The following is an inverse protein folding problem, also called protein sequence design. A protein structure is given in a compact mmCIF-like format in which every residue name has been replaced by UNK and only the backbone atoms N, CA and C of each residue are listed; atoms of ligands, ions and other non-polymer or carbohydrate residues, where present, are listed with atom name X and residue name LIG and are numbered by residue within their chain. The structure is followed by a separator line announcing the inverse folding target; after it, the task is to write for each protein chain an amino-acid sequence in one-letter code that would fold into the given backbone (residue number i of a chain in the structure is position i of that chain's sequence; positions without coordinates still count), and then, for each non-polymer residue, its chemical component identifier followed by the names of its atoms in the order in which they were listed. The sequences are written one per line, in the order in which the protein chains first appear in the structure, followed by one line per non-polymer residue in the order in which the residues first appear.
data_IF_916684364000
#
_entry.id   IF_916684364000
#
_cell.length_a   1.000
_cell.length_b   1.000
_cell.length_c   1.000
_cell.angle_alpha   90.00
_cell.angle_beta   90.00
_cell.angle_gamma   90.00
#
_symmetry.space_group_name_H-M   'P 1'
#
loop_
_entity.id
_entity.type
_entity.pdbx_description
1 polymer ?
#
# COMPACT_ATOMS: atom_id res chain seq x y z
N UNK A 1 7.16 -7.47 18.32
CA UNK A 1 6.52 -6.81 17.89
C UNK A 1 5.89 -5.14 19.49
N UNK A 2 4.87 -5.83 19.90
CA UNK A 2 4.62 -5.47 21.27
C UNK A 2 4.87 -5.30 22.63
N UNK A 3 6.61 -6.32 22.65
CA UNK A 3 7.25 -5.95 23.44
C UNK A 3 7.71 -4.29 23.87
N UNK A 4 8.42 -3.67 22.63
CA UNK A 4 8.90 -2.76 22.91
C UNK A 4 7.85 -1.10 23.04
N UNK A 5 6.19 -1.51 22.96
CA UNK A 5 5.22 -0.92 23.26
C UNK A 5 4.86 -0.88 24.14
N UNK A 6 5.01 -1.94 25.03
CA UNK A 6 4.71 -2.01 26.34
C UNK A 6 5.79 -1.69 27.26
N UNK A 7 7.22 -1.61 27.17
CA UNK A 7 8.77 -1.37 27.27
C UNK A 7 8.20 0.61 27.62
N UNK A 8 7.67 1.23 26.49
CA UNK A 8 7.51 2.61 26.28
C UNK A 8 6.23 2.78 26.81
N UNK A 9 5.24 2.26 27.08
CA UNK A 9 3.88 2.62 28.13
C UNK A 9 4.56 2.27 29.71
N UNK A 10 5.52 1.45 30.43
CA UNK A 10 5.63 1.32 31.72
C UNK A 10 6.57 2.07 31.96
N UNK A 11 7.72 2.80 31.08
CA UNK A 11 8.20 4.11 30.97
C UNK A 11 7.62 5.30 30.85
N UNK A 12 6.75 5.55 30.38
CA UNK A 12 5.82 6.85 30.53
C UNK A 12 5.31 7.08 31.53
N UNK A 13 4.79 5.79 32.43
CA UNK A 13 4.16 5.57 33.74
C UNK A 13 5.07 6.29 34.70
N UNK A 14 6.21 5.37 34.41
CA UNK A 14 7.50 5.64 35.52
C UNK A 14 7.71 7.54 35.52
N UNK A 15 7.45 8.16 34.54
CA UNK A 15 7.74 9.66 34.41
C UNK A 15 6.26 10.24 34.33
N UNK A 16 5.34 9.73 35.00
CA UNK A 16 4.13 10.28 34.59
C UNK A 16 3.79 11.14 33.34
N UNK A 17 3.92 10.75 32.67
CA UNK A 17 3.92 10.51 31.11
C UNK A 17 2.83 9.73 30.19
N UNK A 18 2.00 9.64 29.45
CA UNK A 18 1.19 9.01 28.47
C UNK A 18 1.42 8.89 27.06
N UNK A 19 2.27 7.91 26.79
CA UNK A 19 2.35 7.47 25.09
C UNK A 19 1.00 7.08 24.91
N UNK A 20 0.82 7.28 23.37
CA UNK A 20 -0.55 7.18 22.61
C UNK A 20 -0.60 6.30 21.11
N UNK A 21 -1.27 5.35 21.27
CA UNK A 21 -1.19 4.25 20.23
C UNK A 21 -1.00 4.97 18.63
N UNK A 22 -2.05 6.12 18.44
CA UNK A 22 -1.99 6.58 17.62
C UNK A 22 -0.86 7.54 17.46
N UNK A 23 0.10 7.87 17.93
CA UNK A 23 1.58 8.55 17.65
C UNK A 23 2.06 7.85 17.53
N UNK A 24 2.47 6.12 17.82
CA UNK A 24 3.00 5.63 17.25
C UNK A 24 3.60 5.22 16.01
N UNK A 25 5.00 5.03 15.62
CA UNK A 25 4.84 5.17 14.04
C UNK A 25 5.61 3.82 14.02
N UNK A 26 5.43 2.87 12.60
CA UNK A 26 6.12 1.78 12.61
C UNK A 26 7.13 1.87 11.46
N UNK A 27 8.06 1.94 11.15
CA UNK A 27 9.39 1.92 10.31
C UNK A 27 9.68 0.27 9.61
N UNK A 28 8.85 0.52 8.51
CA UNK A 28 9.56 -0.78 7.34
C UNK A 28 10.11 -0.23 6.20
N UNK A 29 11.12 -1.71 5.55
CA UNK A 29 11.33 -0.90 4.80
C UNK A 29 10.43 -1.87 3.53
N UNK A 30 10.44 -0.71 2.51
CA UNK A 30 9.17 -1.43 1.37
C UNK A 30 10.07 -1.00 0.01
N UNK A 31 9.22 -1.83 -1.23
CA UNK A 31 9.95 -1.98 -2.33
C UNK A 31 8.29 -2.22 -3.67
N UNK A 32 7.95 -1.68 -4.14
CA UNK A 32 6.53 -2.98 -4.91
C UNK A 32 7.07 -1.94 -6.14
N UNK A 33 6.68 -3.23 -6.67
CA UNK A 33 6.34 -3.01 -8.54
C UNK A 33 5.21 -3.16 -9.00
N UNK A 34 4.88 -3.66 -10.47
CA UNK A 34 3.66 -4.82 -10.85
C UNK A 34 3.82 -6.26 -10.63
N UNK A 35 5.31 -6.36 -10.27
CA UNK A 35 4.59 -8.00 -10.18
C UNK A 35 5.96 -8.34 -9.01
N UNK A 36 5.67 -9.51 -8.27
CA UNK A 36 6.76 -9.60 -7.31
C UNK A 36 7.66 -9.83 -7.61
N UNK A 37 8.07 -11.09 -8.91
CA UNK A 37 9.43 -11.39 -9.39
C UNK A 37 10.35 -10.18 -9.67
N UNK A 38 9.68 -8.89 -10.26
CA UNK A 38 9.83 -8.05 -10.66
C UNK A 38 10.66 -7.19 -9.05
N UNK A 39 9.73 -6.63 -8.44
CA UNK A 39 10.43 -6.23 -7.21
C UNK A 39 11.48 -6.88 -6.39
N UNK A 40 11.58 -7.85 -6.11
CA UNK A 40 12.60 -8.96 -5.66
C UNK A 40 13.78 -8.61 -6.52
N UNK A 41 13.91 -8.66 -8.14
CA UNK A 41 15.05 -8.80 -8.68
C UNK A 41 15.42 -7.13 -8.62
N UNK A 42 14.91 -6.44 -8.50
CA UNK A 42 15.16 -4.72 -8.70
C UNK A 42 16.08 -4.81 -7.28
N UNK A 43 15.67 -5.22 -6.51
CA UNK A 43 15.96 -4.94 -5.05
C UNK A 43 17.09 -6.23 -4.39
N UNK A 44 17.28 -7.23 -4.92
CA UNK A 44 18.49 -8.29 -4.35
C UNK A 44 20.12 -7.95 -4.48
N UNK A 45 20.37 -7.41 -5.01
CA UNK A 45 21.18 -6.62 -5.07
C UNK A 45 21.55 -5.71 -4.07
N UNK A 46 21.06 -5.33 -3.89
CA UNK A 46 21.02 -3.88 -2.73
C UNK A 46 20.71 -4.20 -1.51
N UNK A 47 19.70 -4.79 -1.46
CA UNK A 47 19.49 -5.17 -0.05
C UNK A 47 20.24 -6.75 0.67
N UNK A 48 21.32 -7.30 -0.65
CA UNK A 48 22.26 -8.12 -0.21
C UNK A 48 23.86 -7.43 0.19
N UNK A 49 23.70 -6.61 -0.23
CA UNK A 49 24.90 -5.35 0.21
C UNK A 49 24.42 -4.69 1.24
N UNK A 50 23.21 -3.84 1.66
CA UNK A 50 22.88 -3.22 2.73
C UNK A 50 22.49 -4.31 4.10
N UNK A 51 22.33 -5.90 4.25
CA UNK A 51 22.16 -6.89 4.63
C UNK A 51 23.76 -7.04 5.57
N UNK A 52 25.00 -6.91 4.48
CA UNK A 52 26.28 -7.73 4.91
C UNK A 52 27.21 -6.49 5.08
N UNK A 53 27.02 -5.43 4.20
CA UNK A 53 27.47 -4.25 4.48
C UNK A 53 27.21 -3.44 6.02
N UNK A 54 26.08 -3.18 6.08
CA UNK A 54 25.48 -2.16 6.57
C UNK A 54 24.90 -2.53 7.89
N UNK A 55 24.22 -3.41 8.18
CA UNK A 55 23.38 -4.25 9.48
C UNK A 55 24.58 -4.65 10.37
N UNK A 56 25.39 -5.70 9.32
CA UNK A 56 26.11 -7.04 9.63
C UNK A 56 27.64 -5.94 10.04
N UNK A 57 28.58 -5.66 8.99
CA UNK A 57 30.11 -5.25 9.52
C UNK A 57 29.94 -3.90 10.36
N UNK A 58 28.76 -3.40 9.00
CA UNK A 58 28.88 -1.61 9.86
C UNK A 58 28.26 -1.71 11.35
N UNK A 59 27.01 -2.24 11.66
CA UNK A 59 26.08 -1.80 12.69
C UNK A 59 26.29 -3.16 13.98
N UNK A 60 27.26 -4.23 13.30
CA UNK A 60 26.98 -4.89 14.48
C UNK A 60 26.12 -6.26 14.63
N UNK A 61 25.00 -6.12 13.87
CA UNK A 61 23.69 -6.59 13.92
C UNK A 61 23.81 -8.15 13.76
N UNK A 62 24.08 -9.26 14.72
CA UNK A 62 23.85 -10.41 14.19
C UNK A 62 22.73 -11.03 13.21
N UNK A 63 23.07 -11.44 12.05
CA UNK A 63 21.90 -12.32 11.22
C UNK A 63 21.58 -13.50 11.67
N UNK A 64 20.44 -13.52 12.05
CA UNK A 64 19.74 -15.01 12.56
C UNK A 64 19.39 -15.54 11.28
N UNK A 65 20.43 -15.63 10.59
CA UNK A 65 19.97 -16.56 8.96
C UNK A 65 21.22 -17.15 8.69
N UNK A 66 21.49 -18.48 8.24
CA UNK A 66 22.97 -18.98 8.29
C UNK A 66 22.56 -19.16 6.77
N UNK A 67 21.86 -18.80 6.01
CA UNK A 67 21.68 -19.08 4.69
C UNK A 67 22.48 -18.12 3.74
N UNK A 68 22.78 -18.64 2.19
CA UNK A 68 22.99 -18.04 1.24
C UNK A 68 22.25 -16.19 1.40
N UNK A 69 23.09 -15.35 0.98
CA UNK A 69 22.39 -13.95 0.87
C UNK A 69 21.93 -13.84 0.49
N UNK A 70 21.18 -14.46 -0.98
CA UNK A 70 20.18 -14.51 -2.32
C UNK A 70 18.99 -14.92 -1.30
N UNK A 71 18.56 -15.38 -0.66
CA UNK A 71 17.61 -15.96 0.31
C UNK A 71 17.09 -15.40 1.36
N UNK A 72 18.11 -14.38 1.98
CA UNK A 72 18.20 -13.44 3.35
C UNK A 72 16.91 -12.62 2.83
N UNK A 73 16.28 -11.89 1.69
CA UNK A 73 14.81 -11.22 1.37
C UNK A 73 13.88 -11.94 2.00
N UNK A 74 14.15 -13.52 1.45
CA UNK A 74 12.75 -14.33 1.13
C UNK A 74 12.36 -14.48 2.73
N UNK A 75 13.46 -14.85 3.63
CA UNK A 75 13.22 -15.30 4.50
C UNK A 75 12.69 -13.25 5.49
N UNK A 76 13.50 -12.33 5.03
CA UNK A 76 12.78 -11.24 5.75
C UNK A 76 11.66 -10.55 5.34
N UNK A 77 11.03 -11.21 4.44
CA UNK A 77 9.31 -10.82 3.66
C UNK A 77 8.65 -11.62 4.39
N UNK A 78 9.14 -12.85 5.16
CA UNK A 78 7.63 -14.14 5.54
C UNK A 78 7.78 -13.62 6.57
N UNK A 79 8.99 -13.27 7.66
CA UNK A 79 9.23 -12.60 8.52
C UNK A 79 8.00 -11.27 9.27
N UNK A 80 7.86 -10.57 7.74
CA UNK A 80 6.79 -9.25 7.38
C UNK A 80 8.17 -8.42 8.18
N UNK A 81 9.24 -8.64 8.24
CA UNK A 81 9.89 -7.35 8.64
C UNK A 81 10.58 -6.36 7.48
N UNK A 82 10.48 -7.19 6.15
CA UNK A 82 10.29 -6.00 4.53
C UNK A 82 9.23 -6.29 3.76
N UNK A 83 8.96 -5.18 3.12
CA UNK A 83 7.70 -5.59 2.08
C UNK A 83 8.29 -4.99 0.26
N UNK A 84 8.14 -5.99 -0.15
CA UNK A 84 8.89 -6.17 -1.25
C UNK A 84 7.52 -7.11 -2.07
N UNK A 85 7.50 -6.69 -2.98
CA UNK A 85 6.27 -7.31 -3.61
C UNK A 85 5.42 -6.30 -4.60
N UNK A 86 3.89 -6.81 -4.82
CA UNK A 86 2.80 -6.07 -5.48
C UNK A 86 2.16 -5.05 -4.51
N UNK A 87 1.65 -4.07 -4.82
CA UNK A 87 0.34 -2.90 -3.98
C UNK A 87 -0.12 -3.69 -3.12
N UNK A 88 -0.78 -4.84 -3.70
CA UNK A 88 -1.64 -5.78 -2.58
C UNK A 88 -0.82 -6.33 -1.91
N UNK A 89 -0.01 -7.47 -2.07
CA UNK A 89 0.89 -7.67 -0.99
C UNK A 89 1.49 -6.50 0.37
N UNK A 90 1.82 -5.54 0.22
CA UNK A 90 1.90 -4.52 0.57
C UNK A 90 0.89 -4.17 2.03
N UNK A 91 -0.85 -4.15 0.64
CA UNK A 91 -1.94 -4.00 1.91
C UNK A 91 -1.73 -5.13 3.01
N UNK A 92 -1.57 -6.09 2.46
CA UNK A 92 -2.27 -7.65 3.30
C UNK A 92 -1.21 -7.42 4.51
N UNK A 93 0.02 -7.02 4.27
CA UNK A 93 1.44 -7.36 5.28
C UNK A 93 0.49 -6.07 6.39
N UNK A 94 0.08 -4.54 5.70
CA UNK A 94 -0.16 -3.64 6.67
C UNK A 94 -0.89 -4.24 7.88
N UNK A 95 -2.32 -4.90 7.23
CA UNK A 95 -3.23 -5.37 7.61
C UNK A 95 -2.85 -6.32 9.02
N UNK A 96 -1.79 -7.37 8.10
CA UNK A 96 -1.22 -8.25 9.08
C UNK A 96 -0.59 -7.35 10.46
N UNK A 97 0.34 -7.08 10.17
CA UNK A 97 0.95 -6.01 10.97
C UNK A 97 0.13 -4.83 12.38
N UNK A 98 -1.07 -4.37 11.26
CA UNK A 98 -1.82 -3.94 12.39
C UNK A 98 -2.52 -4.79 13.44
N UNK A 99 -2.82 -6.18 12.72
CA UNK A 99 -3.54 -7.29 13.65
C UNK A 99 -2.32 -7.87 14.58
N UNK A 100 -1.09 -8.01 14.86
CA UNK A 100 -0.86 -8.34 15.19
C UNK A 100 -0.23 -7.41 16.42
N UNK A 101 0.35 -6.19 15.74
CA UNK A 101 0.57 -5.17 16.77
C UNK A 101 -0.89 -4.54 17.63
N UNK A 102 -2.03 -4.50 17.11
CA UNK A 102 -3.28 -4.59 18.38
C UNK A 102 -3.46 -2.91 17.71
N UNK A 103 -3.01 -2.41 16.35
CA UNK A 103 -2.47 -0.84 15.78
C UNK A 103 -1.76 -0.13 15.89
N UNK A 104 -1.95 0.85 14.66
CA UNK A 104 -0.35 1.90 14.67
C UNK A 104 -0.92 2.98 13.74
N UNK A 105 -0.65 4.19 14.65
CA UNK A 105 -1.06 5.40 14.04
C UNK A 105 -0.38 6.13 13.29
N UNK A 106 0.54 5.22 12.48
CA UNK A 106 1.09 5.66 11.25
C UNK A 106 2.46 4.69 10.65
N UNK A 107 2.58 4.42 9.17
CA UNK A 107 3.36 3.63 8.49
C UNK A 107 4.56 4.79 7.63
N UNK A 108 5.78 4.60 7.91
CA UNK A 108 6.74 4.91 7.58
C UNK A 108 7.89 4.17 6.65
N UNK A 109 8.03 4.07 5.60
CA UNK A 109 8.96 3.70 4.33
C UNK A 109 10.16 4.23 4.92
N UNK A 110 11.16 3.22 5.26
CA UNK A 110 12.39 3.54 5.53
C UNK A 110 13.36 2.56 4.94
N UNK A 111 14.66 2.84 4.66
CA UNK A 111 15.67 1.97 4.03
C UNK A 111 16.02 1.30 3.19
N UNK A 112 14.74 1.53 1.79
CA UNK A 112 14.56 1.30 0.46
C UNK A 112 15.50 2.16 -0.49
N UNK A 113 15.35 3.46 -0.43
CA UNK A 113 15.71 4.49 -1.02
C UNK A 113 17.14 4.49 -1.84
N UNK A 114 18.15 3.27 -1.12
CA UNK A 114 18.98 3.55 -1.55
C UNK A 114 19.53 1.77 -2.50
N UNK A 115 18.63 1.18 -2.18
CA UNK A 115 18.73 0.14 -2.39
C UNK A 115 18.68 -1.14 -3.86
N UNK A 116 17.81 0.04 -4.97
CA UNK A 116 17.43 0.43 -5.97
C UNK A 116 17.53 1.60 -6.78
N UNK A 117 17.60 1.10 -8.67
CA UNK A 117 17.83 2.97 -9.43
C UNK A 117 17.03 3.45 -8.49
N UNK A 118 17.35 4.82 -8.82
CA UNK A 118 15.84 5.91 -8.56
C UNK A 118 14.25 5.74 -9.40
N UNK A 119 14.88 5.40 -10.65
CA UNK A 119 13.40 5.49 -11.38
C UNK A 119 12.87 4.24 -10.50
N UNK A 120 13.14 3.34 -10.63
CA UNK A 120 12.68 2.15 -9.62
C UNK A 120 11.75 2.17 -8.05
N UNK A 121 13.07 3.25 -7.17
CA UNK A 121 12.03 3.93 -6.07
C UNK A 121 11.13 4.56 -6.10
N UNK A 122 11.15 5.33 -7.50
CA UNK A 122 10.24 6.45 -7.27
C UNK A 122 9.00 6.03 -8.33
N UNK A 123 8.79 4.76 -9.23
CA UNK A 123 7.84 4.17 -9.15
C UNK A 123 6.93 3.28 -7.94
N UNK A 124 7.94 2.34 -7.07
CA UNK A 124 7.13 2.22 -6.15
C UNK A 124 6.84 2.95 -5.16
N UNK A 125 7.13 4.44 -5.10
CA UNK A 125 6.55 5.41 -4.59
C UNK A 125 5.23 5.44 -5.00
N UNK A 126 5.03 5.92 -6.34
CA UNK A 126 4.43 5.54 -7.15
C UNK A 126 2.58 4.84 -7.07
N UNK A 127 3.46 3.54 -6.95
CA UNK A 127 2.56 2.77 -6.39
C UNK A 127 1.90 2.58 -5.20
N UNK A 128 2.39 2.68 -3.83
CA UNK A 128 2.76 2.84 -2.96
C UNK A 128 1.41 4.24 -2.32
N UNK A 129 1.54 5.25 -3.30
CA UNK A 129 0.52 6.82 -3.50
C UNK A 129 -0.43 6.36 -3.89
N UNK A 130 -1.10 5.48 -4.75
CA UNK A 130 -1.97 5.43 -6.01
C UNK A 130 -2.82 4.04 -5.45
N UNK A 131 -2.00 3.15 -5.01
CA UNK A 131 -2.58 1.56 -4.36
C UNK A 131 -2.74 1.46 -3.68
N UNK A 132 -1.62 1.68 -2.49
CA UNK A 132 -2.36 1.04 -0.95
C UNK A 132 -2.34 2.56 0.12
N UNK A 133 -2.03 3.48 -0.31
CA UNK A 133 -2.67 4.82 0.88
C UNK A 133 -4.08 5.06 0.66
N UNK A 134 -5.01 5.14 -0.46
CA UNK A 134 -6.35 5.44 -0.13
C UNK A 134 -7.09 3.96 0.22
N UNK A 135 -6.39 3.01 0.09
CA UNK A 135 -7.24 1.11 1.40
C UNK A 135 -7.19 1.89 3.13
N UNK A 136 -6.32 2.80 3.29
CA UNK A 136 -5.75 2.64 4.81
C UNK A 136 -6.39 4.69 4.97
N UNK A 137 -6.62 5.80 4.62
CA UNK A 137 -6.73 7.05 4.52
C UNK A 137 -8.35 6.86 4.10
N UNK A 138 -9.02 6.26 3.63
CA UNK A 138 -10.54 6.03 3.72
C UNK A 138 -10.90 7.09 2.60
N UNK A 139 -10.03 7.34 1.84
CA UNK A 139 -10.50 8.53 0.63
C UNK A 139 -11.36 7.17 -0.10
N UNK A 140 -11.16 6.22 -0.30
CA UNK A 140 -12.08 5.43 -1.46
C UNK A 140 -13.67 5.30 -0.77
N UNK A 141 -14.00 5.40 0.03
CA UNK A 141 -15.34 5.03 0.79
C UNK A 141 -16.23 6.19 -0.09
N UNK A 142 -16.30 7.29 -0.31
CA UNK A 142 -16.99 7.84 -1.07
C UNK A 142 -17.02 7.75 -3.08
N UNK A 143 -16.05 7.39 -2.71
CA UNK A 143 -15.95 7.12 -4.75
C UNK A 143 -16.49 5.65 -4.87
N UNK A 144 -16.66 4.22 -3.42
CA UNK A 144 -17.07 3.23 -3.72
C UNK A 144 -18.39 3.14 -3.63
N UNK A 145 -18.66 3.98 -2.47
CA UNK A 145 -20.47 3.73 -2.41
C UNK A 145 -21.11 4.92 -3.45
N UNK A 146 -20.67 5.53 -3.78
CA UNK A 146 -21.09 6.35 -5.43
C UNK A 146 -21.37 5.65 -6.67
N UNK A 147 -19.70 4.57 -6.74
CA UNK A 147 -20.10 4.25 -8.23
C UNK A 147 -21.45 2.95 -7.60
N UNK A 148 -21.24 2.51 -6.58
CA UNK A 148 -22.13 1.00 -6.05
C UNK A 148 -23.69 1.51 -6.60
N UNK A 149 -23.93 3.43 -5.77
CA UNK A 149 -25.36 4.14 -5.93
C UNK A 149 -25.79 4.12 -7.56
N UNK A 150 -24.46 4.55 -8.28
CA UNK A 150 -24.52 4.50 -9.73
C UNK A 150 -24.79 3.38 -10.48
N UNK A 151 -24.24 2.18 -9.96
CA UNK A 151 -24.71 0.95 -10.83
C UNK A 151 -25.79 -0.01 -10.44
N UNK A 152 -26.24 0.47 -9.66
CA UNK A 152 -27.89 0.09 -8.69
C UNK A 152 -28.93 0.80 -9.49
N UNK A 153 -28.75 2.06 -9.78
CA UNK A 153 -29.31 2.79 -10.80
C UNK A 153 -29.27 2.56 -12.43
N UNK A 154 -28.49 1.75 -12.69
CA UNK A 154 -27.86 1.93 -13.84
C UNK A 154 -29.11 0.93 -14.95
N UNK A 155 -29.97 0.63 -14.78
CA UNK A 155 -31.10 0.00 -15.56
C UNK A 155 -32.01 1.18 -16.06
N UNK A 156 -32.46 1.91 -14.63
CA UNK A 156 -33.36 3.30 -14.87
C UNK A 156 -32.54 4.19 -15.65
N UNK A 157 -30.98 4.34 -15.61
CA UNK A 157 -30.64 5.17 -16.14
C UNK A 157 -30.74 5.12 -17.91
N UNK A 158 -30.57 3.83 -18.07
CA UNK A 158 -30.59 3.13 -19.37
C UNK A 158 -31.68 3.53 -20.18
N UNK A 159 -32.65 2.96 -19.14
CA UNK A 159 -34.58 3.53 -19.62
C UNK A 159 -34.43 4.95 -19.62
N UNK A 160 -33.94 5.55 -19.46
CA UNK A 160 -34.40 7.18 -19.57
C UNK A 160 -33.36 7.49 -20.72
N UNK A 161 -32.57 7.37 -21.05
CA UNK A 161 -31.78 7.35 -22.16
C UNK A 161 -32.10 6.56 -23.00
N UNK A 162 -32.72 5.49 -23.40
CA UNK A 162 -33.30 4.66 -24.59
C UNK A 162 -34.45 6.23 -24.90
N UNK A 163 -35.69 6.34 -23.98
CA UNK A 163 -36.93 7.09 -24.23
C UNK A 163 -36.42 8.43 -24.56
N UNK A 164 -35.30 9.32 -23.83
CA UNK A 164 -34.54 10.22 -24.55
C UNK A 164 -34.30 10.20 -26.09
N UNK A 165 -33.49 9.16 -26.53
CA UNK A 165 -33.31 9.15 -27.70
C UNK A 165 -33.99 8.54 -28.52
N UNK A 166 -35.79 8.05 -28.21
CA UNK A 166 -36.49 8.17 -28.97
C UNK A 166 -37.15 9.14 -29.28
N UNK A 167 -37.64 9.55 -28.28
CA UNK A 167 -38.02 11.21 -28.37
C UNK A 167 -37.42 11.97 -29.25
N UNK A 168 -36.18 11.88 -29.26
CA UNK A 168 -35.19 12.52 -30.43
C UNK A 168 -35.07 12.37 -31.80
N UNK A 169 -35.28 11.21 -32.13
CA UNK A 169 -35.50 10.35 -33.45
C UNK A 169 -36.84 11.25 -33.78
N UNK A 170 -37.92 11.01 -33.17
CA UNK A 170 -39.48 11.48 -33.54
C UNK A 170 -39.24 13.04 -34.14
N UNK A 171 -38.47 13.97 -33.44
CA UNK A 171 -38.45 15.30 -33.27
C UNK A 171 -37.78 15.49 -34.75
N UNK A 172 -36.60 15.13 -35.03
CA UNK A 172 -36.10 15.12 -35.99
C UNK A 172 -36.91 14.69 -37.43
N UNK A 173 -37.30 13.53 -37.05
CA UNK A 173 -38.51 12.92 -38.15
C UNK A 173 -39.37 13.85 -38.58
N UNK A 174 -40.47 15.07 -37.34
CA UNK A 174 -41.41 15.71 -37.64
C UNK A 174 -40.73 16.78 -38.27
N UNK A 175 -39.40 17.27 -37.98
CA UNK A 175 -39.17 18.39 -38.68
C UNK A 175 -38.38 18.33 -40.08
N UNK A 176 -38.11 17.08 -40.26
CA UNK A 176 -37.86 16.82 -41.90
C UNK A 176 -39.20 17.18 -42.63
N UNK A 177 -40.53 16.11 -42.13
CA UNK A 177 -41.87 16.55 -42.69
C UNK A 177 -42.21 17.48 -42.95
N UNK A 178 -41.92 18.61 -41.95
CA UNK A 178 -42.35 19.81 -42.20
C UNK A 178 -41.46 20.96 -42.98
N UNK A 179 -40.12 20.13 -43.66
CA UNK A 179 -39.68 21.20 -44.63
C UNK A 179 -39.75 20.61 -45.93
N UNK A 180 -40.46 19.34 -46.23
CA UNK A 180 -40.80 19.01 -47.78
C UNK A 180 -42.26 19.62 -48.14
#
# INVERSE_FOLDING_TARGET
MNYLWNVAEESAAEHEQTVRRDEWRLVLPVHLAESREEAIRDIRMGAGQFNREYLEETLGRPMDFDGPTDKIIDHLMDMGEWIIGTPDDCIETINRLNERTGGFGGFLIGFTQDLAPREKVLRSYELMARYVMPHFQGSLAGLSGSNEWARKRSDHTREAMNQAVEVAKQDYEGRKEVRA
#
